data_IF_013343448704
#
_entry.id   IF_013343448704
#
_cell.length_a   1.000
_cell.length_b   1.000
_cell.length_c   1.000
_cell.angle_alpha   90.00
_cell.angle_beta   90.00
_cell.angle_gamma   90.00
#
_symmetry.space_group_name_H-M   'P 1'
#
loop_
_entity.id
_entity.type
_entity.pdbx_description
1 polymer ?
#
# COMPACT_ATOMS: atom_id res chain seq x y z
N UNK A 1 -27.11 1.72 0.82
CA UNK A 1 -26.56 0.56 2.33
C UNK A 1 -25.57 1.02 2.56
N UNK A 2 -25.18 2.26 3.24
CA UNK A 2 -23.65 2.67 3.69
C UNK A 2 -23.34 2.26 5.07
N UNK A 3 -22.97 1.07 4.97
CA UNK A 3 -21.69 0.56 5.95
C UNK A 3 -20.32 1.39 5.79
N UNK A 4 -20.37 2.17 6.72
CA UNK A 4 -18.76 2.62 6.75
C UNK A 4 -17.74 1.43 7.27
N UNK A 5 -16.88 0.93 6.50
CA UNK A 5 -16.07 -0.05 6.84
C UNK A 5 -15.53 0.22 8.27
N UNK A 6 -15.58 -1.07 8.74
CA UNK A 6 -14.58 -0.70 10.20
C UNK A 6 -13.73 -0.84 9.93
N UNK A 7 -12.87 0.43 10.12
CA UNK A 7 -11.26 0.29 10.14
C UNK A 7 -11.11 -0.57 11.43
N UNK A 8 -10.45 -2.25 11.30
CA UNK A 8 -9.81 -2.76 12.14
C UNK A 8 -8.57 -1.96 12.50
N UNK A 9 -7.92 -1.45 14.28
CA UNK A 9 -7.05 -1.24 14.41
C UNK A 9 -6.12 -2.20 14.18
N UNK A 10 -4.34 -1.20 13.89
CA UNK A 10 -3.57 -2.07 13.39
C UNK A 10 -3.04 -3.09 14.97
N UNK A 11 -2.76 -4.32 14.21
CA UNK A 11 -2.30 -5.39 15.79
C UNK A 11 -0.75 -5.48 16.11
N UNK A 12 0.45 -4.83 16.72
CA UNK A 12 1.22 -5.20 16.71
C UNK A 12 1.41 -6.89 16.89
N UNK A 13 2.28 -7.27 16.00
CA UNK A 13 2.37 -8.43 16.12
C UNK A 13 3.95 -8.85 16.77
N UNK A 14 4.75 -8.19 16.55
CA UNK A 14 6.54 -8.24 16.88
C UNK A 14 7.09 -6.76 17.17
N UNK A 15 7.88 -7.06 17.96
CA UNK A 15 8.91 -5.60 18.13
C UNK A 15 10.33 -6.36 18.60
N UNK A 16 11.43 -5.84 18.05
CA UNK A 16 12.70 -6.13 18.39
C UNK A 16 13.48 -5.35 17.92
N UNK A 17 15.00 -5.31 18.21
CA UNK A 17 16.21 -4.40 18.04
C UNK A 17 16.60 -4.62 16.74
N UNK A 18 16.75 -3.49 15.75
CA UNK A 18 18.17 -3.82 15.08
C UNK A 18 18.83 -2.60 15.03
N UNK A 19 19.85 -2.82 13.93
CA UNK A 19 20.83 -1.80 13.81
C UNK A 19 20.47 -0.49 12.49
N UNK A 20 20.36 0.86 13.09
CA UNK A 20 20.32 1.64 12.32
C UNK A 20 21.19 1.97 11.29
N UNK A 21 20.73 1.59 10.04
CA UNK A 21 21.38 1.87 8.48
C UNK A 21 22.36 3.33 8.73
N UNK A 22 21.76 4.58 9.57
CA UNK A 22 22.74 5.60 9.22
C UNK A 22 23.29 5.94 10.15
N UNK A 23 23.34 5.47 11.56
CA UNK A 23 23.92 6.02 12.38
C UNK A 23 24.98 4.65 13.17
N UNK A 24 24.14 3.44 12.61
CA UNK A 24 25.46 2.17 13.43
C UNK A 24 24.38 1.29 14.79
N UNK A 25 23.81 2.54 15.48
CA UNK A 25 23.41 2.05 16.97
C UNK A 25 21.77 1.57 16.44
N UNK A 26 21.46 1.21 17.48
CA UNK A 26 20.37 0.47 17.88
C UNK A 26 19.07 1.13 17.75
N UNK A 27 17.73 0.59 16.84
CA UNK A 27 16.86 1.51 17.00
C UNK A 27 15.67 0.29 16.97
N UNK A 28 14.23 0.71 17.04
CA UNK A 28 13.41 -0.14 17.25
C UNK A 28 12.60 -0.71 15.98
N UNK A 29 12.34 -1.77 16.07
CA UNK A 29 11.31 -2.42 14.97
C UNK A 29 10.23 -2.57 15.50
N UNK A 30 9.03 -2.01 14.79
CA UNK A 30 7.40 -2.35 15.50
C UNK A 30 6.72 -3.20 14.17
N UNK A 31 6.13 -4.26 13.96
CA UNK A 31 5.41 -4.90 12.89
C UNK A 31 3.65 -4.94 13.54
N UNK A 32 3.29 -4.54 12.26
CA UNK A 32 1.65 -4.17 12.57
C UNK A 32 0.90 -5.14 11.77
N UNK A 33 0.29 -6.16 11.93
CA UNK A 33 -0.59 -6.81 10.96
C UNK A 33 -2.23 -6.16 10.98
N UNK A 34 -2.54 -5.30 9.47
CA UNK A 34 -3.79 -4.22 9.32
C UNK A 34 -4.09 -5.03 8.13
N UNK A 35 -5.66 -5.17 8.98
CA UNK A 35 -6.96 -5.69 7.85
C UNK A 35 -7.24 -4.30 7.01
N UNK A 36 -7.06 -3.56 5.69
CA UNK A 36 -7.85 -2.54 5.12
C UNK A 36 -8.73 -3.11 4.45
N UNK A 37 -9.59 -2.57 4.67
CA UNK A 37 -11.21 -2.46 3.55
C UNK A 37 -10.74 -2.92 2.52
N UNK A 38 -11.45 -3.80 1.30
CA UNK A 38 -11.06 -3.87 -0.36
C UNK A 38 -9.91 -3.79 -0.53
N UNK A 39 -8.42 -3.74 0.38
CA UNK A 39 -6.93 -4.35 0.18
C UNK A 39 -6.44 -5.77 0.80
N UNK A 40 -7.03 -5.87 1.80
CA UNK A 40 -6.91 -7.16 2.67
C UNK A 40 -6.34 -6.90 4.03
N UNK A 41 -5.68 -8.26 4.29
CA UNK A 41 -4.33 -7.95 5.37
C UNK A 41 -2.78 -7.43 4.39
N UNK A 42 -1.79 -6.63 5.09
CA UNK A 42 -0.80 -6.14 5.10
C UNK A 42 0.03 -6.22 6.67
N UNK A 43 1.12 -6.43 6.23
CA UNK A 43 2.33 -6.14 7.16
C UNK A 43 3.01 -4.92 7.13
N UNK A 44 2.44 -4.03 8.15
CA UNK A 44 3.14 -2.72 8.05
C UNK A 44 4.59 -2.83 9.27
N UNK A 45 5.96 -2.22 8.81
CA UNK A 45 7.20 -2.77 9.62
C UNK A 45 7.54 -1.56 9.67
N UNK A 46 8.02 -0.82 10.70
CA UNK A 46 8.69 0.52 11.19
C UNK A 46 9.40 0.69 12.05
N UNK A 47 10.25 1.12 11.68
CA UNK A 47 11.60 1.37 12.16
C UNK A 47 11.63 3.10 12.86
N UNK A 48 12.26 2.88 13.98
CA UNK A 48 12.84 4.20 14.67
C UNK A 48 13.97 4.66 15.59
N UNK A 49 14.90 5.20 14.87
CA UNK A 49 16.40 5.21 15.34
C UNK A 49 16.34 6.11 16.86
N UNK A 50 16.25 6.05 18.09
CA UNK A 50 16.33 7.39 19.07
C UNK A 50 17.29 7.93 19.03
N UNK A 51 18.61 7.22 18.35
CA UNK A 51 19.60 8.94 18.48
C UNK A 51 20.19 9.08 17.19
N UNK A 52 19.21 9.43 16.11
CA UNK A 52 19.85 10.00 15.00
C UNK A 52 18.52 10.62 14.27
N UNK A 53 17.22 9.92 14.83
CA UNK A 53 15.76 10.06 14.18
C UNK A 53 15.48 9.98 12.97
N UNK A 54 16.68 8.62 12.29
CA UNK A 54 16.11 8.13 11.33
C UNK A 54 14.95 7.63 11.52
N UNK A 55 13.88 7.25 10.32
CA UNK A 55 12.68 6.52 10.36
C UNK A 55 12.42 5.88 9.25
N UNK A 56 11.86 4.59 8.93
CA UNK A 56 11.38 3.98 8.25
C UNK A 56 9.78 3.27 8.27
N UNK A 57 9.73 3.29 6.85
CA UNK A 57 8.03 2.69 7.12
C UNK A 57 7.56 1.77 5.74
N UNK A 58 7.63 0.16 6.05
CA UNK A 58 7.69 -0.24 4.86
C UNK A 58 5.96 -1.14 4.84
N UNK A 59 5.66 -1.33 3.78
CA UNK A 59 4.32 -2.46 3.75
C UNK A 59 4.52 -3.18 3.11
N UNK A 60 3.74 -4.26 3.28
CA UNK A 60 4.06 -5.75 2.68
C UNK A 60 2.75 -6.23 2.20
N UNK A 61 2.10 -6.88 1.15
CA UNK A 61 0.64 -7.72 1.55
C UNK A 61 1.22 -9.08 2.18
N UNK A 62 0.43 -9.51 3.28
CA UNK A 62 0.03 -10.89 3.59
C UNK A 62 -0.61 -11.35 2.68
N UNK A 63 -1.59 -11.51 1.83
CA UNK A 63 -2.22 -11.66 1.11
C UNK A 63 -2.01 -11.46 -0.88
N UNK A 64 -2.46 -12.95 -1.42
CA UNK A 64 -2.27 -12.29 -2.19
C UNK A 64 -3.88 -13.23 -2.88
N UNK A 65 -4.77 -11.63 -3.34
CA UNK A 65 -6.09 -11.86 -4.07
C UNK A 65 -6.13 -12.52 -5.29
N UNK A 66 -6.96 -13.18 -6.01
CA UNK A 66 -7.35 -13.07 -7.38
C UNK A 66 -6.61 -12.16 -8.02
N UNK A 67 -6.61 -11.83 -9.28
CA UNK A 67 -6.26 -11.18 -10.35
C UNK A 67 -7.60 -10.44 -11.12
N UNK A 68 -7.69 -9.43 -10.66
CA UNK A 68 -8.62 -8.91 -11.08
C UNK A 68 -9.18 -7.86 -12.47
N UNK A 69 -9.62 -8.10 -13.27
CA UNK A 69 -9.77 -7.37 -13.96
C UNK A 69 -11.16 -5.56 -14.19
N UNK A 70 -10.73 -4.50 -13.85
CA UNK A 70 -11.74 -3.54 -13.67
C UNK A 70 -11.90 -2.72 -14.74
N UNK A 71 -13.09 -2.27 -15.54
CA UNK A 71 -13.25 -1.97 -16.80
C UNK A 71 -14.23 -0.71 -16.10
N UNK A 72 -13.46 0.75 -16.15
CA UNK A 72 -14.31 2.04 -16.29
C UNK A 72 -14.82 2.75 -17.36
N UNK A 73 -15.90 3.22 -17.35
CA UNK A 73 -15.91 4.03 -19.09
C UNK A 73 -16.06 5.16 -18.19
N UNK A 74 -15.78 6.24 -18.92
CA UNK A 74 -15.79 7.42 -18.83
C UNK A 74 -17.05 8.34 -19.75
N UNK A 75 -18.16 8.85 -19.25
CA UNK A 75 -19.36 9.25 -20.09
C UNK A 75 -19.87 10.88 -19.85
N UNK A 76 -19.32 11.05 -18.65
CA UNK A 76 -20.33 11.97 -18.60
C UNK A 76 -18.93 12.98 -17.65
N UNK A 77 -18.96 14.71 -17.96
CA UNK A 77 -17.99 15.15 -17.43
C UNK A 77 -17.91 14.67 -15.36
N UNK A 78 -16.77 14.98 -15.19
CA UNK A 78 -16.78 14.88 -13.86
C UNK A 78 -16.16 12.99 -13.94
N UNK A 79 -16.71 12.01 -14.64
CA UNK A 79 -16.14 10.70 -14.53
C UNK A 79 -14.53 10.60 -14.75
N UNK A 80 -13.43 11.87 -15.09
CA UNK A 80 -12.32 11.76 -15.38
C UNK A 80 -11.63 12.00 -13.97
N UNK A 81 -12.25 11.83 -13.15
CA UNK A 81 -11.86 12.40 -11.48
C UNK A 81 -12.18 10.98 -10.45
N UNK A 82 -12.35 9.69 -10.80
CA UNK A 82 -13.11 8.51 -10.37
C UNK A 82 -11.35 8.19 -9.49
N UNK A 83 -11.73 8.05 -7.97
CA UNK A 83 -10.70 7.33 -7.30
C UNK A 83 -10.35 5.89 -7.89
N UNK A 84 -9.25 5.44 -8.19
CA UNK A 84 -8.83 4.11 -8.28
C UNK A 84 -7.86 3.74 -7.60
N UNK A 85 -7.84 2.76 -7.17
CA UNK A 85 -6.67 1.48 -6.46
C UNK A 85 -6.17 0.51 -7.16
N UNK A 86 -5.20 1.00 -7.48
CA UNK A 86 -4.65 0.14 -8.19
C UNK A 86 -3.07 -0.61 -7.60
N UNK A 87 -2.97 -2.19 -7.54
CA UNK A 87 -1.47 -2.59 -7.09
C UNK A 87 -0.47 -2.47 -7.52
N UNK A 88 0.80 -2.52 -6.69
CA UNK A 88 1.94 -2.78 -7.22
C UNK A 88 2.24 -3.38 -8.21
N UNK A 89 1.44 -4.72 -9.01
CA UNK A 89 1.57 -5.95 -10.27
C UNK A 89 0.45 -4.84 -11.15
N UNK A 90 -0.42 -4.40 -11.14
CA UNK A 90 -1.42 -3.40 -12.23
C UNK A 90 -0.75 -3.08 -13.12
N UNK A 91 -1.42 -3.46 -14.74
CA UNK A 91 -1.38 -2.75 -15.78
C UNK A 91 -2.99 -1.50 -15.85
N UNK A 92 -2.35 -0.48 -16.46
CA UNK A 92 -3.24 0.38 -16.82
C UNK A 92 -3.66 0.72 -18.07
N UNK A 93 -4.86 0.18 -18.96
CA UNK A 93 -5.01 0.30 -20.52
C UNK A 93 -6.24 1.97 -20.36
N UNK A 94 -5.53 2.12 -21.35
CA UNK A 94 -6.68 3.70 -21.88
C UNK A 94 -6.80 3.56 -23.63
N UNK A 95 -7.16 2.27 -24.10
CA UNK A 95 -7.65 2.05 -25.53
C UNK A 95 -7.95 2.74 -26.40
N UNK A 96 -8.54 4.14 -26.58
CA UNK A 96 -9.25 5.06 -27.61
C UNK A 96 -7.44 5.67 -27.40
N UNK A 97 -6.84 5.95 -26.60
CA UNK A 97 -5.42 6.73 -27.36
C UNK A 97 -4.09 5.99 -27.11
N UNK A 98 -4.40 4.72 -27.01
CA UNK A 98 -3.28 3.52 -27.60
C UNK A 98 -2.41 3.75 -25.94
N UNK A 99 -3.05 4.06 -24.79
CA UNK A 99 -2.02 4.50 -23.84
C UNK A 99 -1.59 3.28 -22.93
N UNK A 100 -0.76 2.40 -22.56
CA UNK A 100 -0.32 1.38 -21.97
C UNK A 100 0.42 1.57 -20.94
N UNK A 101 0.15 1.40 -19.51
CA UNK A 101 0.91 1.77 -18.24
C UNK A 101 1.19 0.23 -17.55
N UNK A 102 2.72 -0.20 -17.96
CA UNK A 102 3.37 -1.58 -17.12
C UNK A 102 3.51 -1.61 -15.60
N UNK A 103 3.75 -1.81 -14.81
CA UNK A 103 4.29 -2.05 -13.77
C UNK A 103 5.88 -2.12 -13.10
N UNK A 104 6.46 -0.88 -13.33
CA UNK A 104 8.35 -1.32 -13.08
C UNK A 104 8.44 -2.14 -11.59
N UNK A 105 9.60 -2.33 -11.76
CA UNK A 105 10.16 -3.16 -10.39
C UNK A 105 10.35 -2.42 -8.90
N UNK A 106 10.00 -0.92 -8.97
CA UNK A 106 9.55 0.03 -7.49
C UNK A 106 8.33 0.29 -7.51
N UNK A 107 6.89 -0.08 -8.46
CA UNK A 107 5.71 0.38 -8.05
C UNK A 107 4.99 -0.24 -6.92
N UNK A 108 4.79 0.72 -6.33
CA UNK A 108 3.46 0.60 -5.33
C UNK A 108 2.33 0.58 -5.75
N UNK A 109 1.46 -0.33 -4.49
CA UNK A 109 -0.18 0.18 -4.50
C UNK A 109 -0.26 1.13 -4.79
N UNK A 110 -0.87 2.23 -5.07
CA UNK A 110 -1.93 3.68 -5.02
C UNK A 110 -3.02 4.12 -5.25
N UNK A 111 -3.54 4.93 -4.62
CA UNK A 111 -4.73 5.35 -4.76
C UNK A 111 -4.85 6.60 -5.68
N UNK A 112 -4.79 6.94 -6.59
CA UNK A 112 -5.40 7.43 -7.68
C UNK A 112 -6.58 8.72 -8.01
#
# INVERSE_FOLDING_TARGET
MSGDPVLREPVKILEYKAFCPVCGREGVVEDFVYEIPYFGRILLTKFQCPHCGYKRSDIENLEENEPVEITYRVEVPGDERALFVKSSSATIRVPEIGVEITPGAFSQGEIT
#
